data_IF_912403818068
#
_entry.id   IF_912403818068
#
_cell.length_a   1.000
_cell.length_b   1.000
_cell.length_c   1.000
_cell.angle_alpha   90.00
_cell.angle_beta   90.00
_cell.angle_gamma   90.00
#
_symmetry.space_group_name_H-M   'P 1'
#
loop_
_entity.id
_entity.type
_entity.pdbx_description
1 polymer ?
#
# COMPACT_ATOMS: atom_id res chain seq x y z
N UNK A 1 -4.78 3.44 -8.78
CA UNK A 1 -4.56 1.85 -7.26
C UNK A 1 -4.21 1.05 -8.60
N UNK A 2 -3.29 0.24 -8.14
CA UNK A 2 -2.32 -0.83 -9.37
C UNK A 2 -1.33 -1.29 -8.33
N UNK A 3 -0.87 -2.50 -8.57
CA UNK A 3 0.35 -3.50 -8.24
C UNK A 3 1.22 -2.58 -8.31
N UNK A 4 2.36 -2.40 -8.10
CA UNK A 4 3.65 -1.36 -8.16
C UNK A 4 4.55 -2.43 -8.60
N UNK A 5 4.91 -3.64 -7.54
CA UNK A 5 5.55 -4.53 -7.69
C UNK A 5 7.22 -4.35 -7.13
N UNK A 6 6.42 -2.97 -6.16
CA UNK A 6 7.65 -2.13 -5.42
C UNK A 6 6.94 -1.74 -3.99
N UNK A 7 8.25 -1.18 -3.41
CA UNK A 7 7.51 -0.87 -1.86
C UNK A 7 8.13 0.46 -1.60
N UNK A 8 6.99 1.28 -1.18
CA UNK A 8 7.62 2.99 -0.79
C UNK A 8 8.85 2.67 0.07
N UNK A 9 8.57 2.17 1.30
CA UNK A 9 9.31 2.33 2.47
C UNK A 9 9.32 0.71 3.02
N UNK A 10 10.37 0.40 2.51
CA UNK A 10 10.70 -1.26 3.12
C UNK A 10 11.04 -1.68 4.57
N UNK A 11 11.30 -0.53 4.97
CA UNK A 11 11.58 -0.65 6.32
C UNK A 11 9.92 -1.32 7.00
N UNK A 12 8.92 -0.86 6.80
CA UNK A 12 7.69 -1.25 7.22
C UNK A 12 6.77 -1.77 6.12
N UNK A 13 7.18 -1.72 4.93
CA UNK A 13 6.32 -2.47 3.87
C UNK A 13 6.72 -3.76 3.20
N UNK A 14 8.09 -4.26 4.13
CA UNK A 14 8.37 -5.64 3.78
C UNK A 14 8.58 -6.57 4.98
N UNK A 15 8.42 -7.57 5.40
CA UNK A 15 8.20 -8.55 6.33
C UNK A 15 9.75 -9.48 6.25
N UNK A 16 10.48 -9.07 5.27
CA UNK A 16 11.87 -10.06 5.05
C UNK A 16 13.34 -9.31 5.10
N UNK A 17 12.96 -8.09 4.99
CA UNK A 17 14.55 -7.15 4.16
C UNK A 17 14.68 -5.69 4.91
N UNK A 18 15.85 -5.44 5.27
CA UNK A 18 16.71 -4.53 5.25
C UNK A 18 16.00 -3.01 5.90
N UNK A 19 16.56 -2.35 7.18
CA UNK A 19 15.97 -1.19 7.57
C UNK A 19 16.29 0.19 6.76
N UNK A 20 16.17 -0.41 5.61
CA UNK A 20 16.33 1.07 4.70
C UNK A 20 14.54 1.48 4.47
N UNK A 21 14.92 2.89 5.06
CA UNK A 21 13.79 3.64 3.99
C UNK A 21 13.29 3.99 3.19
N UNK A 22 13.99 3.93 1.91
CA UNK A 22 14.17 4.02 0.48
C UNK A 22 13.72 3.53 -0.23
N UNK A 23 12.48 4.18 -1.25
CA UNK A 23 11.58 3.69 -2.03
C UNK A 23 12.53 3.11 -2.85
N UNK A 24 11.63 1.84 -2.82
CA UNK A 24 12.64 0.97 -3.96
C UNK A 24 12.53 1.49 -5.82
N UNK A 25 11.57 2.20 -5.69
CA UNK A 25 11.64 3.02 -7.49
C UNK A 25 11.34 4.19 -7.39
N UNK A 26 11.65 4.87 -8.42
CA UNK A 26 11.39 6.44 -8.37
C UNK A 26 10.37 7.03 -8.86
N UNK A 27 9.10 6.13 -9.02
CA UNK A 27 7.53 6.31 -9.82
C UNK A 27 7.32 7.25 -7.86
N UNK A 28 8.20 6.44 -7.16
CA UNK A 28 7.20 6.84 -5.31
C UNK A 28 7.87 7.96 -4.88
N UNK A 29 9.19 8.87 -5.97
CA UNK A 29 9.56 10.02 -5.40
C UNK A 29 8.57 10.94 -6.43
N UNK A 30 8.20 10.26 -7.66
CA UNK A 30 7.57 10.94 -8.69
C UNK A 30 6.37 11.15 -8.38
N UNK A 31 5.36 10.65 -7.55
CA UNK A 31 4.20 10.73 -7.42
C UNK A 31 3.85 11.84 -6.30
N UNK A 32 5.49 11.29 -4.92
CA UNK A 32 5.28 12.27 -4.05
C UNK A 32 5.34 13.62 -4.21
N UNK A 33 6.30 14.30 -5.57
CA UNK A 33 6.47 15.61 -6.02
C UNK A 33 5.74 16.30 -6.69
N UNK A 34 4.06 15.38 -6.81
CA UNK A 34 3.16 15.65 -7.41
C UNK A 34 1.99 15.85 -6.56
N UNK A 35 2.68 16.01 -5.28
CA UNK A 35 1.19 16.24 -4.15
C UNK A 35 0.33 14.85 -4.25
N UNK A 36 0.80 13.66 -4.41
CA UNK A 36 0.03 12.68 -4.16
C UNK A 36 0.48 11.62 -3.14
N UNK A 37 -0.36 11.24 -2.65
CA UNK A 37 -0.29 10.64 -1.17
C UNK A 37 -0.85 8.97 -1.62
N UNK A 38 -0.04 8.74 -0.45
CA UNK A 38 -0.35 6.59 -0.36
C UNK A 38 -1.94 7.12 0.69
N UNK A 39 -2.55 6.81 0.31
CA UNK A 39 -3.98 7.02 1.41
C UNK A 39 -3.82 5.82 2.04
N UNK A 40 -3.75 4.18 2.14
CA UNK A 40 -3.18 3.42 3.42
C UNK A 40 -2.26 4.08 4.41
N UNK A 41 -0.92 4.27 3.60
CA UNK A 41 0.12 5.56 4.74
C UNK A 41 -0.30 6.34 5.38
N UNK A 42 -1.07 7.38 4.79
CA UNK A 42 -1.70 8.61 5.28
C UNK A 42 -2.78 7.59 6.59
N UNK A 43 -3.69 7.05 6.47
CA UNK A 43 -4.03 6.70 7.66
C UNK A 43 -3.36 6.13 8.72
N UNK A 44 -2.34 5.12 8.13
CA UNK A 44 -1.89 4.22 9.02
C UNK A 44 -0.24 4.16 8.47
N UNK A 45 0.27 5.08 8.99
CA UNK A 45 2.17 5.15 9.13
C UNK A 45 2.44 4.24 9.28
N UNK A 46 2.65 3.67 10.72
CA UNK A 46 3.38 2.45 10.78
C UNK A 46 2.76 1.09 10.98
N UNK A 47 1.95 1.01 10.37
CA UNK A 47 1.43 -0.45 10.12
C UNK A 47 1.81 -1.02 9.28
N UNK A 48 2.26 -2.76 10.02
CA UNK A 48 2.79 -3.38 8.92
C UNK A 48 1.51 -4.33 8.26
N UNK A 49 0.83 -4.13 7.58
CA UNK A 49 -0.14 -4.36 6.65
C UNK A 49 0.01 -4.67 5.59
N UNK A 50 0.36 -6.27 5.21
CA UNK A 50 0.84 -6.77 3.99
C UNK A 50 -0.09 -7.59 2.96
N UNK A 51 -0.46 -6.86 1.89
CA UNK A 51 -1.30 -7.63 1.18
C UNK A 51 -0.66 -8.73 0.08
N UNK A 52 0.12 -8.36 -0.42
CA UNK A 52 0.95 -10.04 -1.58
C UNK A 52 1.53 -10.64 -0.41
N UNK A 53 1.61 -12.25 -0.72
CA UNK A 53 2.80 -13.06 0.13
C UNK A 53 2.74 -13.89 -0.92
N UNK A 54 4.05 -14.49 -1.14
CA UNK A 54 5.25 -15.09 -2.01
C UNK A 54 4.40 -16.35 -1.84
N UNK A 55 4.22 -16.66 -2.24
CA UNK A 55 3.83 -18.84 -2.77
C UNK A 55 4.80 -19.24 -2.05
N UNK A 56 4.28 -20.35 -0.74
CA UNK A 56 5.25 -21.23 -0.66
C UNK A 56 6.63 -20.51 0.40
N UNK A 57 6.34 -19.25 0.53
CA UNK A 57 7.51 -18.23 1.39
C UNK A 57 6.47 -17.39 2.19
N UNK A 58 7.45 -17.03 3.88
CA UNK A 58 6.87 -15.92 4.66
C UNK A 58 7.17 -14.58 3.92
N UNK A 59 7.49 -14.50 3.18
CA UNK A 59 7.54 -13.28 2.10
C UNK A 59 6.59 -12.67 2.03
N UNK A 60 6.48 -11.30 3.03
CA UNK A 60 5.01 -10.31 2.09
C UNK A 60 5.21 -8.73 2.00
N UNK A 61 4.64 -8.31 1.52
CA UNK A 61 4.74 -7.38 1.41
C UNK A 61 4.11 -6.28 0.83
N UNK A 62 3.45 -4.75 1.00
CA UNK A 62 2.76 -4.04 0.79
C UNK A 62 2.82 -3.08 -0.79
N UNK A 63 2.50 -3.86 -1.48
CA UNK A 63 3.01 -3.51 -3.39
C UNK A 63 1.70 -3.03 -4.43
N UNK A 64 0.47 -3.25 -3.81
CA UNK A 64 -0.71 -2.66 -4.53
C UNK A 64 -1.49 -1.59 -3.39
N UNK A 65 -1.13 -0.30 -4.47
CA UNK A 65 -1.25 0.95 -3.70
C UNK A 65 -2.60 2.20 -4.06
N UNK A 66 -3.26 2.54 -3.20
CA UNK A 66 -4.27 3.43 -3.70
C UNK A 66 -3.34 4.98 -3.61
N UNK A 67 -3.23 5.44 -4.61
CA UNK A 67 -2.92 7.39 -4.58
C UNK A 67 -3.95 8.51 -4.93
N UNK A 68 -4.24 9.03 -3.80
CA UNK A 68 -4.85 10.49 -4.42
C UNK A 68 -4.24 11.46 -4.34
N UNK A 69 -4.59 12.65 -5.12
CA UNK A 69 -4.33 14.10 -4.51
C UNK A 69 -4.65 14.53 -2.83
N UNK A 70 -3.74 14.89 -2.47
CA UNK A 70 -3.33 15.44 -1.12
C UNK A 70 -4.49 16.12 -0.78
N UNK A 71 -4.96 17.25 -1.80
CA UNK A 71 -6.16 18.46 -1.36
C UNK A 71 -7.79 17.23 -1.49
N UNK A 72 -7.47 16.15 -1.63
CA UNK A 72 -8.69 16.00 -1.01
C UNK A 72 -8.19 13.92 0.02
N UNK A 73 -7.24 14.40 0.84
CA UNK A 73 -6.77 13.56 1.71
C UNK A 73 -7.92 13.80 3.03
N UNK A 74 -8.54 14.42 3.19
CA UNK A 74 -9.01 14.94 4.18
C UNK A 74 -10.92 14.19 4.07
N UNK A 75 -11.17 13.88 3.09
CA UNK A 75 -12.03 13.16 2.34
C UNK A 75 -12.15 11.88 2.37
N UNK A 76 -10.81 11.03 2.49
CA UNK A 76 -11.09 9.58 2.90
C UNK A 76 -11.48 9.14 4.50
N UNK A 77 -12.67 8.43 4.61
CA UNK A 77 -13.26 7.94 5.50
C UNK A 77 -12.18 6.60 6.48
N UNK A 78 -11.81 5.56 5.42
CA UNK A 78 -11.06 4.53 5.87
C UNK A 78 -10.46 3.96 4.42
N UNK A 79 -9.11 3.16 4.99
CA UNK A 79 -9.12 2.21 3.83
C UNK A 79 -8.74 0.61 4.94
N UNK A 80 -9.17 -0.46 4.02
CA UNK A 80 -9.19 -1.75 4.07
C UNK A 80 -9.12 -2.57 3.53
N UNK A 81 -8.00 -3.72 4.72
CA UNK A 81 -7.25 -4.87 3.18
C UNK A 81 -8.06 -5.99 3.97
N UNK A 82 -8.55 -7.01 2.86
CA UNK A 82 -9.67 -8.14 3.19
C UNK A 82 -8.60 -9.52 2.60
N UNK A 83 -8.62 -10.61 2.53
CA UNK A 83 -8.01 -11.49 2.47
C UNK A 83 -8.88 -12.08 2.09
N UNK A 84 -9.32 -12.19 0.36
CA UNK A 84 -9.96 -12.85 -0.42
C UNK A 84 -9.65 -14.64 -1.22
N UNK A 85 -8.50 -14.82 -0.60
CA UNK A 85 -8.10 -16.05 -0.87
C UNK A 85 -8.73 -17.30 -1.32
N UNK A 86 -9.92 -17.21 -0.80
CA UNK A 86 -10.75 -18.83 -0.46
C UNK A 86 -12.10 -17.96 -1.54
N UNK A 87 -11.97 -17.27 -2.20
CA UNK A 87 -12.59 -17.09 -3.19
C UNK A 87 -12.25 -16.70 -4.51
N UNK A 88 -10.33 -15.88 -4.58
CA UNK A 88 -10.43 -15.74 -5.70
C UNK A 88 -8.77 -16.20 -6.21
N UNK A 89 -8.71 -17.03 -5.19
CA UNK A 89 -7.38 -18.09 -5.26
C UNK A 89 -6.04 -16.83 -5.38
N UNK A 90 -6.00 -15.67 -5.01
CA UNK A 90 -4.94 -15.00 -5.37
C UNK A 90 -3.97 -14.56 -4.50
N UNK A 91 -2.83 -14.54 -4.52
CA UNK A 91 -1.65 -13.93 -3.66
C UNK A 91 -1.90 -12.40 -3.01
N UNK A 92 -2.65 -11.97 -3.85
CA UNK A 92 -2.98 -10.34 -3.41
C UNK A 92 -4.37 -10.47 -2.45
N UNK A 93 -4.01 -9.42 -1.06
CA UNK A 93 -5.15 -9.10 -0.89
C UNK A 93 -5.76 -8.38 -0.91
N UNK A 94 -7.93 -7.85 -1.36
CA UNK A 94 -7.89 -6.40 -1.56
C UNK A 94 -8.11 -5.10 -0.92
N UNK A 95 -7.40 -4.18 -1.58
CA UNK A 95 -7.62 -2.60 -1.01
C UNK A 95 -8.92 -2.10 -1.10
N UNK A 96 -9.10 -1.73 -0.48
CA UNK A 96 -10.64 -0.53 -0.44
C UNK A 96 -10.80 0.51 0.29
N UNK A 97 -10.46 1.75 -0.58
CA UNK A 97 -10.82 3.05 0.08
C UNK A 97 -12.30 3.75 -0.14
N UNK A 98 -12.53 3.70 1.31
CA UNK A 98 -13.89 4.49 1.40
C UNK A 98 -13.76 6.33 1.84
N UNK A 99 -14.14 6.78 0.87
CA UNK A 99 -14.42 8.14 0.75
C UNK A 99 -15.76 9.26 1.33
N UNK A 100 -15.67 10.28 1.97
CA UNK A 100 -16.58 10.43 2.40
C UNK A 100 -17.54 11.26 1.25
N UNK A 101 -18.73 11.21 0.84
CA UNK A 101 -19.77 12.04 0.14
C UNK A 101 -19.70 13.14 0.64
N UNK A 102 -20.01 14.42 -0.28
CA UNK A 102 -20.07 15.44 0.09
C UNK A 102 -22.10 15.70 0.01
#
# INVERSE_FOLDING_TARGET
MEDFNAVLSPSIDRNNNSQLQISETEIFLFLTSRELIDCYRTLYPESSNFIWQRDNSSAESYIDTIWMSEKWGEKIKSCYIDNLNLITESDHKLVELKIKRN
#
